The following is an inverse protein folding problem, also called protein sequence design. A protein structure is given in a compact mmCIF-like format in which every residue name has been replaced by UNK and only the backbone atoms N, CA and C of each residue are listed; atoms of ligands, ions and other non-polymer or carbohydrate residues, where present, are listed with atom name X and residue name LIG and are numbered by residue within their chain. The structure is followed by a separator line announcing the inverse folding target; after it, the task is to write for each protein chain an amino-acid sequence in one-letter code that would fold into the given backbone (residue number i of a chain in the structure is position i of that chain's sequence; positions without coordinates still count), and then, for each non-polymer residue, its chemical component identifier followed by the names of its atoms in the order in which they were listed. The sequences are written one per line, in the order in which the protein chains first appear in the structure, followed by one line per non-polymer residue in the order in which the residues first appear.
data_IF_123220089078
#
_entry.id   IF_123220089078
#
_cell.length_a   1.000
_cell.length_b   1.000
_cell.length_c   1.000
_cell.angle_alpha   90.00
_cell.angle_beta   90.00
_cell.angle_gamma   90.00
#
_symmetry.space_group_name_H-M   'P 1'
#
loop_
_entity.id
_entity.type
_entity.pdbx_description
1 polymer ?
#
# COMPACT_ATOMS: atom_id res chain seq x y z
N UNK A 1 -133.89 -46.64 2.87
CA UNK A 1 -133.68 -48.07 1.62
C UNK A 1 -133.60 -47.21 0.47
N UNK A 2 -132.39 -47.59 -0.53
CA UNK A 2 -131.38 -47.38 -0.52
C UNK A 2 -131.20 -46.95 -2.19
N UNK A 3 -128.80 -46.81 -2.72
CA UNK A 3 -128.23 -46.91 -1.39
C UNK A 3 -127.36 -45.55 -1.85
N UNK A 4 -126.01 -45.28 -1.54
CA UNK A 4 -124.87 -43.99 -1.86
C UNK A 4 -124.14 -44.56 -2.65
N UNK A 5 -123.99 -43.85 -3.95
CA UNK A 5 -122.69 -44.23 -4.05
C UNK A 5 -122.42 -42.73 -4.89
N UNK A 6 -121.67 -41.81 -4.47
CA UNK A 6 -121.41 -40.72 -5.22
C UNK A 6 -119.68 -41.07 -4.98
N UNK A 7 -119.27 -42.12 -6.12
CA UNK A 7 -117.23 -42.17 -5.46
C UNK A 7 -116.73 -41.88 -7.63
N UNK A 8 -116.45 -41.46 -7.83
CA UNK A 8 -114.83 -40.72 -7.76
C UNK A 8 -114.39 -41.71 -9.06
N UNK A 9 -113.42 -41.56 -10.21
CA UNK A 9 -112.03 -41.21 -9.81
C UNK A 9 -112.26 -40.85 -11.39
N UNK A 10 -111.98 -40.01 -11.33
CA UNK A 10 -111.08 -38.64 -12.49
C UNK A 10 -109.79 -39.15 -11.87
N UNK A 11 -108.95 -39.93 -12.34
CA UNK A 11 -107.22 -40.15 -12.35
C UNK A 11 -106.63 -39.73 -13.29
N UNK A 12 -105.24 -39.22 -12.83
CA UNK A 12 -104.81 -38.17 -14.21
C UNK A 12 -103.12 -38.34 -14.22
N UNK A 13 -102.61 -37.88 -14.94
CA UNK A 13 -101.26 -37.75 -15.90
C UNK A 13 -99.92 -37.50 -14.92
N UNK A 14 -100.06 -37.90 -14.06
CA UNK A 14 -98.82 -37.22 -12.82
C UNK A 14 -97.87 -38.17 -12.71
N UNK A 15 -97.69 -39.53 -13.50
CA UNK A 15 -96.43 -40.57 -13.30
C UNK A 15 -95.09 -40.37 -13.62
N UNK A 16 -95.15 -39.79 -14.86
CA UNK A 16 -93.90 -39.43 -15.44
C UNK A 16 -93.33 -37.86 -14.78
N UNK A 17 -94.15 -37.04 -14.09
CA UNK A 17 -93.33 -35.97 -12.96
C UNK A 17 -92.16 -36.39 -11.78
N UNK A 18 -93.22 -37.61 -11.50
CA UNK A 18 -92.74 -38.08 -9.97
C UNK A 18 -92.01 -39.13 -10.05
N UNK A 19 -91.14 -39.55 -11.06
CA UNK A 19 -90.43 -40.32 -11.30
C UNK A 19 -89.21 -39.50 -11.79
N UNK A 20 -89.32 -38.45 -12.48
CA UNK A 20 -87.95 -37.54 -12.23
C UNK A 20 -87.30 -36.93 -11.13
N UNK A 21 -88.74 -36.50 -10.09
CA UNK A 21 -88.27 -36.13 -8.81
C UNK A 21 -87.62 -36.31 -8.15
N UNK A 22 -87.72 -37.99 -7.97
CA UNK A 22 -87.40 -39.11 -7.34
C UNK A 22 -86.16 -39.16 -7.48
N UNK A 23 -85.68 -39.18 -8.86
CA UNK A 23 -84.33 -39.13 -9.32
C UNK A 23 -83.85 -38.41 -9.18
N UNK A 24 -83.85 -37.48 -9.41
CA UNK A 24 -83.08 -35.68 -8.93
C UNK A 24 -83.20 -35.59 -7.28
N UNK A 25 -83.92 -35.99 -6.65
CA UNK A 25 -84.17 -36.03 -4.74
C UNK A 25 -83.11 -37.47 -4.47
N UNK A 26 -82.80 -38.27 -5.15
CA UNK A 26 -81.65 -39.38 -5.50
C UNK A 26 -80.46 -38.82 -5.08
N UNK A 27 -80.44 -38.00 -6.65
CA UNK A 27 -78.57 -37.59 -6.74
C UNK A 27 -78.49 -36.55 -5.59
N UNK A 28 -79.28 -35.19 -5.50
CA UNK A 28 -79.07 -34.44 -4.07
C UNK A 28 -78.67 -34.88 -2.82
N UNK A 29 -79.38 -36.34 -2.45
CA UNK A 29 -79.52 -36.67 -1.11
C UNK A 29 -77.49 -37.62 -1.53
N UNK A 30 -77.12 -38.05 -2.92
CA UNK A 30 -75.73 -38.44 -2.90
C UNK A 30 -74.55 -37.06 -2.82
N UNK A 31 -75.49 -36.16 -3.53
CA UNK A 31 -74.54 -34.93 -3.82
C UNK A 31 -74.13 -34.37 -2.16
N UNK A 32 -75.10 -34.24 -1.42
CA UNK A 32 -75.02 -34.07 0.07
C UNK A 32 -74.18 -35.22 0.72
N UNK A 33 -73.85 -36.22 0.39
CA UNK A 33 -73.20 -37.42 1.36
C UNK A 33 -71.56 -36.82 0.62
N UNK A 34 -71.50 -36.27 -0.22
CA UNK A 34 -69.92 -36.33 -0.95
C UNK A 34 -69.61 -34.75 -0.23
N UNK A 35 -70.69 -33.96 -0.17
CA UNK A 35 -70.05 -32.16 0.02
C UNK A 35 -69.40 -32.39 1.48
N UNK A 36 -68.42 -31.75 1.53
CA UNK A 36 -67.71 -31.86 3.25
C UNK A 36 -68.53 -30.41 3.94
N UNK A 37 -68.89 -30.85 5.61
CA UNK A 37 -69.08 -29.29 5.77
C UNK A 37 -68.57 -28.38 5.85
N UNK A 38 -69.05 -27.08 6.01
CA UNK A 38 -68.26 -25.55 5.86
C UNK A 38 -66.92 -25.59 6.88
N UNK A 39 -67.43 -26.42 8.60
CA UNK A 39 -66.39 -26.00 9.26
C UNK A 39 -65.44 -27.06 9.43
N UNK A 40 -65.48 -28.47 8.43
CA UNK A 40 -64.32 -28.95 8.03
C UNK A 40 -63.66 -28.62 7.17
N UNK A 41 -64.34 -27.95 5.43
CA UNK A 41 -63.43 -26.76 5.03
C UNK A 41 -62.48 -26.15 5.17
N UNK A 42 -63.14 -25.30 6.40
CA UNK A 42 -62.39 -24.81 7.63
C UNK A 42 -60.91 -24.76 7.85
N UNK A 43 -61.56 -26.06 8.62
CA UNK A 43 -60.34 -26.52 9.38
C UNK A 43 -59.82 -27.06 8.28
N UNK A 44 -59.23 -27.81 7.27
CA UNK A 44 -58.18 -27.94 6.03
C UNK A 44 -57.70 -26.95 6.06
N UNK A 45 -58.41 -25.76 5.30
CA UNK A 45 -57.82 -24.32 4.91
C UNK A 45 -56.86 -24.24 6.40
N UNK A 46 -57.39 -23.57 7.21
CA UNK A 46 -56.26 -23.65 8.60
C UNK A 46 -55.15 -24.42 8.40
N UNK A 47 -54.83 -26.01 8.35
CA UNK A 47 -54.43 -26.67 8.35
C UNK A 47 -53.65 -26.62 7.07
N UNK A 48 -53.60 -26.28 6.29
CA UNK A 48 -52.80 -25.94 4.86
C UNK A 48 -52.12 -24.57 5.45
N UNK A 49 -52.54 -23.41 5.49
CA UNK A 49 -52.71 -22.11 5.71
C UNK A 49 -50.95 -22.78 7.08
N UNK A 50 -51.85 -23.13 7.99
CA UNK A 50 -50.66 -23.07 9.53
C UNK A 50 -49.40 -23.73 8.71
N UNK A 51 -49.12 -24.82 7.98
CA UNK A 51 -47.95 -26.03 7.18
C UNK A 51 -47.63 -25.25 6.63
N UNK A 52 -48.39 -24.13 5.50
CA UNK A 52 -47.65 -23.14 5.21
C UNK A 52 -46.67 -22.28 5.32
N UNK A 53 -47.32 -21.95 5.96
CA UNK A 53 -46.58 -20.46 7.13
C UNK A 53 -45.30 -21.43 8.06
N UNK A 54 -45.40 -22.44 8.38
CA UNK A 54 -44.26 -22.87 9.16
C UNK A 54 -43.13 -23.55 8.40
N UNK A 55 -43.31 -23.96 6.75
CA UNK A 55 -42.43 -24.55 5.83
C UNK A 55 -41.82 -22.74 5.54
N UNK A 56 -42.43 -22.03 5.24
CA UNK A 56 -42.00 -20.54 4.64
C UNK A 56 -41.70 -19.96 5.97
N UNK A 57 -41.43 -20.20 7.09
CA UNK A 57 -41.16 -19.79 7.72
C UNK A 57 -39.59 -20.13 8.71
N UNK A 58 -39.63 -21.41 8.26
CA UNK A 58 -38.02 -22.67 7.99
C UNK A 58 -37.16 -22.44 7.24
N UNK A 59 -37.80 -22.15 5.78
CA UNK A 59 -37.10 -21.45 4.42
C UNK A 59 -36.48 -20.80 4.81
N UNK A 60 -37.47 -19.33 5.62
CA UNK A 60 -36.85 -18.08 5.71
C UNK A 60 -35.71 -18.39 6.94
N UNK A 61 -36.07 -18.57 8.09
CA UNK A 61 -34.88 -19.13 9.11
C UNK A 61 -33.34 -20.14 8.22
N UNK A 62 -33.61 -21.24 7.51
CA UNK A 62 -32.44 -21.60 7.28
C UNK A 62 -31.91 -20.43 5.96
N UNK A 63 -32.67 -19.70 5.40
CA UNK A 63 -31.94 -18.62 4.53
C UNK A 63 -31.13 -17.92 5.63
N UNK A 64 -31.50 -16.97 6.33
CA UNK A 64 -31.63 -16.08 7.57
C UNK A 64 -29.92 -16.67 8.21
N UNK A 65 -30.14 -18.21 8.24
CA UNK A 65 -28.58 -19.08 8.76
C UNK A 65 -27.69 -18.37 8.04
N UNK A 66 -28.10 -19.21 7.12
CA UNK A 66 -27.26 -19.03 5.46
C UNK A 66 -26.22 -17.78 5.37
N UNK A 67 -27.46 -16.55 5.41
CA UNK A 67 -26.87 -15.37 4.82
C UNK A 67 -25.74 -14.96 6.10
N UNK A 68 -26.26 -15.07 7.47
CA UNK A 68 -25.37 -14.93 8.68
C UNK A 68 -23.90 -15.53 8.32
N UNK A 69 -24.09 -16.78 7.87
CA UNK A 69 -23.12 -17.59 7.46
C UNK A 69 -21.77 -17.28 6.82
N UNK A 70 -22.57 -16.56 5.52
CA UNK A 70 -21.90 -16.13 4.83
C UNK A 70 -21.66 -14.30 4.85
N UNK A 71 -21.52 -13.77 5.66
CA UNK A 71 -21.30 -12.49 6.70
C UNK A 71 -19.99 -13.07 7.08
N UNK A 72 -19.95 -14.02 7.91
CA UNK A 72 -18.68 -14.86 9.15
C UNK A 72 -17.71 -15.09 7.80
N UNK A 73 -17.90 -15.52 6.74
CA UNK A 73 -17.08 -16.24 5.89
C UNK A 73 -16.40 -14.49 5.06
N UNK A 74 -17.26 -14.06 4.95
CA UNK A 74 -16.10 -12.62 4.34
C UNK A 74 -15.84 -11.71 5.33
N UNK A 75 -16.38 -11.71 6.75
CA UNK A 75 -15.33 -11.21 7.55
C UNK A 75 -14.13 -11.27 7.97
N UNK A 76 -14.23 -13.14 8.14
CA UNK A 76 -13.37 -13.80 8.41
C UNK A 76 -11.55 -13.63 7.07
N UNK A 77 -13.11 -13.55 5.88
CA UNK A 77 -11.48 -12.92 4.99
C UNK A 77 -11.14 -11.29 5.02
N UNK A 78 -12.18 -10.96 4.86
CA UNK A 78 -11.38 -9.31 5.26
C UNK A 78 -10.81 -9.31 6.49
N UNK A 79 -11.08 -10.33 7.27
CA UNK A 79 -9.54 -10.10 8.48
C UNK A 79 -8.49 -10.43 7.79
N UNK A 80 -7.88 -11.94 7.02
CA UNK A 80 -7.21 -12.29 6.79
C UNK A 80 -6.33 -11.58 5.31
N UNK A 81 -7.41 -10.26 4.76
CA UNK A 81 -6.85 -9.99 3.48
C UNK A 81 -5.86 -8.40 4.33
N UNK A 82 -6.72 -7.56 5.27
CA UNK A 82 -6.06 -6.87 6.16
C UNK A 82 -4.72 -7.16 6.50
N UNK A 83 -4.40 -8.53 7.54
CA UNK A 83 -3.23 -8.72 7.67
C UNK A 83 -2.09 -8.69 6.99
N UNK A 84 -2.92 -10.19 5.44
CA UNK A 84 -1.48 -9.67 4.22
C UNK A 84 -0.93 -8.22 3.84
N UNK A 85 -2.21 -7.47 4.31
CA UNK A 85 -1.85 -5.95 3.78
C UNK A 85 -1.22 -5.01 4.25
N UNK A 86 -0.93 -5.05 6.08
CA UNK A 86 -0.59 -5.21 6.62
C UNK A 86 0.64 -5.41 6.93
N UNK A 87 1.10 -6.81 6.30
CA UNK A 87 2.55 -7.58 6.68
C UNK A 87 3.65 -7.21 5.05
N UNK A 88 2.34 -6.65 3.99
CA UNK A 88 3.04 -6.20 2.72
C UNK A 88 3.59 -4.73 3.11
N UNK A 89 2.87 -4.54 3.80
CA UNK A 89 3.25 -3.02 3.72
C UNK A 89 4.65 -2.90 5.29
N UNK A 90 4.60 -3.78 5.97
CA UNK A 90 6.06 -3.85 7.02
C UNK A 90 7.29 -4.45 6.41
N UNK A 91 6.93 -5.28 5.35
CA UNK A 91 7.92 -5.66 4.49
C UNK A 91 8.72 -4.66 3.02
N UNK A 92 7.45 -3.61 2.58
CA UNK A 92 7.54 -2.67 1.92
C UNK A 92 8.80 -2.03 2.79
N UNK A 93 8.14 -1.35 3.83
CA UNK A 93 9.07 -0.12 4.64
C UNK A 93 10.44 -1.35 5.02
N UNK A 94 10.89 -2.34 5.33
CA UNK A 94 11.85 -2.93 5.94
C UNK A 94 13.35 -2.95 4.17
N UNK A 95 12.27 -3.33 3.09
CA UNK A 95 13.11 -3.20 2.30
C UNK A 95 13.59 -1.55 1.18
N UNK A 96 12.48 -0.84 1.47
CA UNK A 96 13.03 0.62 1.72
C UNK A 96 13.77 1.15 2.35
N UNK A 97 13.95 0.86 3.99
CA UNK A 97 15.39 1.29 4.79
C UNK A 97 16.43 0.54 4.33
N UNK A 98 16.56 -0.76 3.86
CA UNK A 98 17.57 -1.95 2.99
C UNK A 98 17.99 -0.70 1.72
N UNK A 99 16.94 -0.06 1.05
CA UNK A 99 17.70 0.63 -0.22
C UNK A 99 18.10 2.11 0.08
N UNK A 100 17.37 2.42 0.83
CA UNK A 100 18.23 3.97 1.20
C UNK A 100 19.73 3.80 2.17
N UNK A 101 19.71 2.78 2.80
CA UNK A 101 21.11 2.44 2.81
C UNK A 101 22.29 2.18 2.22
N UNK A 102 21.91 1.22 1.34
CA UNK A 102 22.70 1.15 -0.06
C UNK A 102 22.66 1.89 -1.14
N UNK A 103 21.87 3.44 -0.91
CA UNK A 103 21.98 4.41 -1.63
C UNK A 103 22.93 5.55 -1.01
N UNK A 104 22.29 5.61 0.20
CA UNK A 104 23.85 6.04 1.13
C UNK A 104 25.58 5.46 0.90
N UNK A 105 25.65 4.30 1.00
CA UNK A 105 26.26 3.93 1.33
C UNK A 105 27.65 3.77 0.07
N UNK A 106 26.71 3.72 -1.49
CA UNK A 106 27.07 4.20 -2.61
C UNK A 106 27.57 5.83 -3.11
N UNK A 107 26.34 6.34 -2.21
CA UNK A 107 27.07 7.72 -2.24
C UNK A 107 28.58 8.33 -1.63
N UNK A 108 28.69 7.65 -0.58
CA UNK A 108 29.86 7.55 0.32
C UNK A 108 30.99 7.05 -0.53
N UNK A 109 30.55 5.92 -1.17
CA UNK A 109 32.12 5.32 -1.85
C UNK A 109 32.16 6.14 -3.29
N UNK A 110 31.51 6.69 -3.65
CA UNK A 110 31.48 7.90 -4.92
C UNK A 110 32.31 9.16 -4.46
N UNK A 111 31.91 9.54 -3.14
CA UNK A 111 33.00 10.57 -2.87
C UNK A 111 34.68 10.16 -2.25
N UNK A 112 34.19 8.71 -1.51
CA UNK A 112 35.73 8.71 -1.83
C UNK A 112 36.55 7.64 -2.96
N UNK A 113 35.68 7.63 -3.89
CA UNK A 113 36.41 6.92 -5.15
C UNK A 113 37.80 8.14 -5.56
N UNK A 114 37.79 9.41 -5.29
CA UNK A 114 38.68 10.22 -5.90
C UNK A 114 39.95 9.82 -4.79
N UNK A 115 39.68 10.00 -3.66
CA UNK A 115 40.52 9.32 -2.12
C UNK A 115 41.36 7.82 -2.23
N UNK A 116 40.92 7.40 -3.43
CA UNK A 116 41.50 5.75 -3.79
C UNK A 116 43.16 6.45 -4.25
N UNK A 117 43.51 7.06 -5.28
CA UNK A 117 44.60 7.68 -5.35
C UNK A 117 45.06 8.89 -5.17
N UNK A 118 45.42 9.34 -3.96
CA UNK A 118 45.63 10.40 -3.58
C UNK A 118 46.76 11.80 -3.97
N UNK A 119 47.85 10.59 -4.57
CA UNK A 119 48.80 11.00 -5.63
C UNK A 119 48.58 11.43 -6.96
N UNK A 120 47.67 11.19 -7.31
CA UNK A 120 47.16 11.69 -8.62
C UNK A 120 45.78 12.22 -9.08
N UNK A 121 44.66 12.29 -8.08
CA UNK A 121 43.76 13.19 -8.29
C UNK A 121 43.44 14.40 -7.40
N UNK A 122 44.11 13.54 -6.46
CA UNK A 122 44.10 15.53 -5.06
C UNK A 122 44.92 16.32 -5.09
N UNK A 123 45.51 16.92 -6.47
CA UNK A 123 46.52 17.99 -6.53
C UNK A 123 48.28 17.24 -7.07
N UNK A 124 48.53 17.54 -8.31
CA UNK A 124 49.40 16.84 -8.86
C UNK A 124 50.72 17.40 -8.13
N UNK A 125 50.62 18.37 -7.85
CA UNK A 125 51.88 19.85 -7.10
C UNK A 125 51.73 19.62 -5.59
N UNK A 126 51.12 18.58 -5.11
CA UNK A 126 50.91 18.29 -3.17
C UNK A 126 52.50 18.15 -3.30
N UNK A 127 53.42 19.21 -2.47
CA UNK A 127 54.67 18.71 -1.98
C UNK A 127 54.84 18.24 -0.68
N UNK A 128 54.55 16.57 -0.73
CA UNK A 128 55.04 16.00 -0.26
C UNK A 128 56.29 15.64 0.82
N UNK A 129 56.02 15.37 1.90
CA UNK A 129 57.90 15.36 2.71
C UNK A 129 58.85 14.27 1.77
N UNK A 130 58.48 13.39 0.98
CA UNK A 130 59.31 12.72 0.49
C UNK A 130 59.50 12.70 -1.19
N UNK A 131 58.59 13.88 -1.91
CA UNK A 131 58.50 13.98 -2.93
C UNK A 131 59.82 14.73 -3.67
N UNK A 132 60.28 14.43 -5.24
CA UNK A 132 61.62 15.00 -5.72
C UNK A 132 61.68 16.64 -5.48
N UNK A 133 60.41 17.21 -5.41
CA UNK A 133 61.00 18.53 -5.21
C UNK A 133 61.56 19.23 -3.63
N UNK A 134 61.39 18.21 -2.74
CA UNK A 134 61.89 18.33 -1.20
C UNK A 134 63.26 17.90 -1.64
N UNK A 135 63.51 16.36 -1.83
CA UNK A 135 64.76 15.87 -2.31
C UNK A 135 65.86 16.99 -2.96
N UNK A 136 65.09 17.74 -3.95
CA UNK A 136 65.27 18.94 -5.04
C UNK A 136 66.51 20.02 -4.09
N UNK A 137 65.14 20.42 -3.10
CA UNK A 137 65.81 21.48 -2.24
C UNK A 137 66.78 21.12 -1.02
N UNK A 138 66.92 20.02 -0.85
CA UNK A 138 67.54 19.53 -0.36
C UNK A 138 69.34 19.16 -0.71
N UNK A 139 69.32 19.05 -1.66
CA UNK A 139 70.60 19.00 -2.91
C UNK A 139 70.94 20.74 -3.31
N UNK A 140 69.78 21.47 -3.20
CA UNK A 140 70.28 23.14 -3.26
C UNK A 140 70.75 23.31 -1.74
N UNK A 141 70.15 23.41 -0.59
CA UNK A 141 70.71 23.07 0.76
C UNK A 141 72.27 23.13 0.77
N UNK A 142 72.44 21.66 0.52
CA UNK A 142 74.19 21.16 0.33
C UNK A 142 74.36 22.37 -0.30
N UNK A 143 74.40 22.32 -1.67
CA UNK A 143 74.88 23.65 -2.45
C UNK A 143 75.32 24.97 -2.52
N UNK A 144 74.23 25.63 -1.57
CA UNK A 144 74.47 26.69 -0.72
C UNK A 144 75.36 26.92 0.15
N UNK A 145 75.37 25.68 1.48
CA UNK A 145 75.98 25.43 2.05
C UNK A 145 77.57 25.26 1.75
N UNK A 146 77.95 24.79 0.75
CA UNK A 146 79.13 24.62 0.05
C UNK A 146 79.42 26.00 -0.62
N UNK A 147 79.01 26.96 -1.23
CA UNK A 147 78.96 27.64 -2.11
C UNK A 147 79.28 29.04 -1.34
N UNK A 148 78.78 29.16 -0.59
CA UNK A 148 78.40 30.08 0.41
C UNK A 148 79.67 30.16 1.92
N UNK A 149 79.77 28.55 1.64
CA UNK A 149 80.88 28.34 2.41
C UNK A 149 82.65 28.33 1.89
N UNK A 150 82.62 28.72 0.59
CA UNK A 150 83.93 29.19 -0.75
C UNK A 150 84.18 30.49 -0.40
N UNK A 151 82.49 31.29 -0.57
CA UNK A 151 82.17 32.42 -0.96
C UNK A 151 82.74 32.93 0.60
N UNK A 152 82.81 32.97 1.32
CA UNK A 152 82.80 33.09 3.08
C UNK A 152 84.63 33.22 3.12
N UNK A 153 84.85 32.29 2.46
CA UNK A 153 86.44 32.04 2.69
C UNK A 153 87.17 33.06 1.52
N UNK A 154 86.70 33.25 0.55
CA UNK A 154 87.46 34.25 -0.58
C UNK A 154 86.84 36.28 0.00
N UNK A 155 86.36 35.90 0.66
CA UNK A 155 85.89 37.08 1.48
C UNK A 155 87.32 37.96 2.24
N UNK A 156 87.66 39.17 2.39
CA UNK A 156 88.79 38.90 3.27
C UNK A 156 88.14 39.48 4.39
N UNK A 157 89.10 38.59 5.93
CA UNK A 157 89.29 39.03 7.18
C UNK A 157 89.16 40.53 7.86
N UNK A 158 88.02 41.48 7.50
CA UNK A 158 88.07 42.67 8.62
C UNK A 158 86.54 42.54 9.17
N UNK A 159 87.14 42.50 10.63
CA UNK A 159 85.61 42.79 11.42
C UNK A 159 85.23 44.30 11.85
N UNK A 160 83.83 44.18 11.43
CA UNK A 160 83.27 45.25 12.20
C UNK A 160 82.26 44.94 12.30
N UNK A 161 81.25 45.60 13.62
CA UNK A 161 79.92 45.33 13.98
C UNK A 161 79.03 46.28 13.78
N UNK A 162 77.27 45.76 13.52
CA UNK A 162 76.52 46.44 13.46
C UNK A 162 75.21 46.30 11.84
N UNK A 163 74.29 46.24 12.68
CA UNK A 163 73.06 46.10 11.87
C UNK A 163 73.14 47.09 10.25
N UNK A 164 72.80 46.10 9.70
CA UNK A 164 72.71 45.93 8.60
C UNK A 164 71.21 45.08 8.11
N UNK A 165 70.13 45.27 8.20
CA UNK A 165 69.05 46.05 7.70
C UNK A 165 69.18 45.51 5.49
N UNK A 166 68.49 44.73 5.04
CA UNK A 166 68.15 44.79 3.65
C UNK A 166 68.07 45.18 2.84
N UNK A 167 69.34 45.86 2.42
CA UNK A 167 69.29 47.06 1.10
C UNK A 167 69.67 45.52 -0.11
N UNK A 168 68.27 45.69 -1.16
CA UNK A 168 68.62 45.08 -2.21
C UNK A 168 68.93 45.67 -3.30
N UNK A 169 70.08 45.51 -3.88
CA UNK A 169 70.72 46.41 -4.85
C UNK A 169 69.91 47.28 -6.11
N UNK A 170 69.27 48.21 -6.05
CA UNK A 170 68.64 48.66 -7.47
C UNK A 170 67.15 49.16 -6.91
N UNK A 171 66.89 49.74 -5.01
CA UNK A 171 66.27 50.71 -4.91
C UNK A 171 66.36 52.10 -5.31
N UNK A 172 67.09 52.48 -5.21
CA UNK A 172 68.01 53.74 -5.47
C UNK A 172 67.80 54.22 -6.16
N UNK A 173 67.62 53.57 -7.63
CA UNK A 173 67.74 54.26 -9.31
C UNK A 173 66.31 53.91 -9.44
N UNK A 174 65.04 53.58 -8.58
CA UNK A 174 63.69 53.82 -8.85
C UNK A 174 62.78 54.79 -7.98
N UNK A 175 63.54 55.14 -7.45
CA UNK A 175 62.90 56.03 -5.91
C UNK A 175 64.09 57.75 -6.93
N UNK A 176 64.88 57.71 -7.28
CA UNK A 176 65.29 58.81 -8.51
C UNK A 176 64.57 59.05 -9.29
N UNK A 177 64.61 57.91 -9.85
CA UNK A 177 63.33 58.14 -11.29
C UNK A 177 61.40 58.73 -11.02
N UNK A 178 61.43 58.65 -9.84
CA UNK A 178 60.11 58.50 -9.32
C UNK A 178 59.83 60.43 -8.39
N UNK A 179 61.07 61.25 -8.03
CA UNK A 179 61.52 62.00 -7.60
C UNK A 179 61.54 63.52 -8.92
N UNK A 180 62.05 62.72 -9.75
CA UNK A 180 62.13 63.62 -11.38
C UNK A 180 60.61 64.01 -12.21
N UNK A 181 59.80 63.58 -11.50
CA UNK A 181 58.39 64.20 -12.29
C UNK A 181 57.83 64.90 -11.10
N UNK A 182 58.15 66.03 -11.28
CA UNK A 182 57.84 67.51 -10.67
C UNK A 182 58.73 68.63 -11.18
N UNK A 183 57.45 68.66 -12.38
CA UNK A 183 57.04 70.23 -12.70
C UNK A 183 56.18 70.38 -13.66
#
# INVERSE_FOLDING_TARGET
MYCTKVKCCLLPLHSRSDAKTLTANAAAKQHNRIVYSSQAIHHVAHQIASLYWTAVSYEVQSQAGFAKGVEKTTDLSKHIYRHLRERLASLDQQRQRRQRRLDQLRHLHRLLEPFGNPQTDIQPNLVTRDGDLAQELERMRMLVARVGGRISQQEPRERVQGEEQYLLPGSDQKLDALMDLDV
#
